data_IF_829870734458
#
_entry.id   IF_829870734458
#
_cell.length_a   1.000
_cell.length_b   1.000
_cell.length_c   1.000
_cell.angle_alpha   90.00
_cell.angle_beta   90.00
_cell.angle_gamma   90.00
#
_symmetry.space_group_name_H-M   'P 1'
#
loop_
_entity.id
_entity.type
_entity.pdbx_description
1 polymer ?
#
# COMPACT_ATOMS: atom_id res chain seq x y z
N UNK A 1 -67.59 25.26 54.91
CA UNK A 1 -66.97 25.77 54.21
C UNK A 1 -65.64 25.31 53.85
N UNK A 2 -65.84 24.55 52.50
CA UNK A 2 -64.43 24.10 51.97
C UNK A 2 -64.13 24.66 50.41
N UNK A 3 -63.23 24.94 50.67
CA UNK A 3 -62.36 25.86 49.44
C UNK A 3 -61.48 24.78 48.53
N UNK A 4 -61.93 24.47 47.29
CA UNK A 4 -61.21 23.58 46.32
C UNK A 4 -60.00 24.36 45.98
N UNK A 5 -59.19 24.20 46.21
CA UNK A 5 -57.50 24.61 45.08
C UNK A 5 -57.81 23.03 44.06
N UNK A 6 -57.92 24.08 43.01
CA UNK A 6 -57.37 23.95 41.66
C UNK A 6 -56.13 23.61 41.47
N UNK A 7 -55.03 22.41 40.97
CA UNK A 7 -53.98 22.14 40.62
C UNK A 7 -53.92 22.24 39.33
N UNK A 8 -53.49 23.37 38.57
CA UNK A 8 -52.83 23.71 37.31
C UNK A 8 -51.65 22.55 36.87
N UNK A 9 -51.76 21.62 35.74
CA UNK A 9 -50.63 20.80 35.54
C UNK A 9 -50.23 21.46 34.49
N UNK A 10 -48.58 21.76 34.14
CA UNK A 10 -48.07 22.82 33.49
C UNK A 10 -47.53 21.87 32.80
N UNK A 11 -47.93 21.34 31.54
CA UNK A 11 -47.28 20.49 30.32
C UNK A 11 -45.72 21.07 30.22
N UNK A 12 -44.50 20.01 30.22
CA UNK A 12 -43.55 20.69 30.14
C UNK A 12 -43.39 19.91 28.60
N UNK A 13 -43.61 20.65 27.20
CA UNK A 13 -42.94 20.39 26.17
C UNK A 13 -41.66 19.94 25.46
N UNK A 14 -40.94 18.69 25.93
CA UNK A 14 -39.79 18.87 25.49
C UNK A 14 -39.51 18.39 24.13
N UNK A 15 -38.80 19.65 23.34
CA UNK A 15 -38.49 19.67 22.22
C UNK A 15 -37.13 18.78 22.04
N UNK A 16 -37.40 17.62 21.25
CA UNK A 16 -36.37 16.57 20.95
C UNK A 16 -35.48 17.39 19.88
N UNK A 17 -34.31 17.42 20.44
CA UNK A 17 -33.14 18.27 18.60
C UNK A 17 -32.78 16.91 18.19
N UNK A 18 -33.31 16.53 16.69
CA UNK A 18 -32.89 15.37 16.11
C UNK A 18 -31.97 15.78 15.43
N UNK A 19 -29.98 15.72 15.82
CA UNK A 19 -29.13 15.67 15.61
C UNK A 19 -28.65 15.08 14.01
N UNK A 20 -29.22 15.77 12.99
CA UNK A 20 -29.36 15.03 11.50
C UNK A 20 -27.50 14.72 12.04
N UNK A 21 -27.05 13.89 12.01
CA UNK A 21 -25.71 13.21 11.50
C UNK A 21 -25.21 13.07 10.17
N UNK A 22 -24.83 14.05 9.85
CA UNK A 22 -24.43 13.55 7.96
C UNK A 22 -23.51 12.31 8.06
N UNK A 23 -23.61 11.94 7.54
CA UNK A 23 -22.45 10.67 7.19
C UNK A 23 -21.66 11.37 6.91
N UNK A 24 -20.20 11.07 7.36
CA UNK A 24 -18.92 11.48 7.36
C UNK A 24 -18.39 10.83 5.76
N UNK A 25 -18.64 11.81 4.66
CA UNK A 25 -18.36 11.31 3.23
C UNK A 25 -16.78 10.35 3.10
N UNK A 26 -16.72 9.45 2.84
CA UNK A 26 -15.76 8.52 2.76
C UNK A 26 -14.61 9.00 1.75
N UNK A 27 -13.58 9.52 1.52
CA UNK A 27 -13.18 9.93 0.35
C UNK A 27 -12.62 8.80 -0.60
N UNK A 28 -13.34 8.56 -1.40
CA UNK A 28 -12.92 7.67 -2.63
C UNK A 28 -11.76 7.54 -2.79
N UNK A 29 -11.69 5.85 -2.92
CA UNK A 29 -10.37 5.37 -3.20
C UNK A 29 -10.54 5.76 -4.59
N UNK A 30 -8.64 6.33 -5.11
CA UNK A 30 -8.34 6.17 -6.26
C UNK A 30 -8.74 4.54 -7.31
N UNK A 31 -9.86 5.36 -8.39
CA UNK A 31 -10.05 3.91 -9.13
C UNK A 31 -9.75 4.43 -10.94
N UNK A 32 -8.78 5.19 -11.42
CA UNK A 32 -8.98 5.25 -12.66
C UNK A 32 -7.73 4.37 -13.03
N UNK A 33 -6.92 4.11 -12.59
CA UNK A 33 -5.86 3.04 -13.13
C UNK A 33 -5.50 2.23 -11.57
N UNK A 34 -6.49 1.21 -11.23
CA UNK A 34 -5.66 0.21 -10.22
C UNK A 34 -5.32 -0.89 -10.80
N UNK A 35 -4.18 -1.36 -10.81
CA UNK A 35 -4.00 -2.65 -10.77
C UNK A 35 -4.10 -3.77 -9.74
N UNK A 36 -5.59 -4.55 -9.86
CA UNK A 36 -5.22 -5.62 -9.13
C UNK A 36 -4.47 -6.26 -8.44
N UNK A 37 -3.99 -5.87 -7.04
CA UNK A 37 -2.96 -6.81 -6.27
C UNK A 37 -3.90 -7.75 -5.21
N UNK A 38 -3.37 -8.79 -4.73
CA UNK A 38 -3.68 -9.41 -3.34
C UNK A 38 -2.11 -8.90 -2.92
N UNK A 39 -1.90 -8.31 -1.98
CA UNK A 39 -1.05 -7.49 -1.18
C UNK A 39 -0.93 -8.77 -0.50
N UNK A 40 0.56 -9.65 -0.42
CA UNK A 40 0.71 -10.57 0.58
C UNK A 40 1.54 -9.82 2.08
N UNK A 41 0.76 -10.42 2.86
CA UNK A 41 1.68 -9.91 4.14
C UNK A 41 2.95 -10.68 4.64
N UNK A 42 3.91 -10.07 4.77
CA UNK A 42 5.11 -10.30 5.20
C UNK A 42 5.54 -11.91 6.20
N UNK A 43 6.03 -12.22 5.84
CA UNK A 43 5.90 -14.25 6.52
C UNK A 43 7.31 -13.57 8.00
N UNK A 44 7.93 -12.78 7.42
CA UNK A 44 9.61 -12.77 8.77
C UNK A 44 9.69 -11.00 8.48
N UNK A 45 10.30 -11.14 9.86
CA UNK A 45 9.92 -9.14 10.28
C UNK A 45 10.82 -8.75 9.33
N UNK A 46 11.73 -9.15 9.03
CA UNK A 46 13.13 -8.56 7.82
C UNK A 46 12.14 -8.15 6.24
N UNK A 47 10.94 -9.41 5.91
CA UNK A 47 10.73 -9.84 4.13
C UNK A 47 9.64 -8.70 3.68
N UNK A 48 9.56 -7.51 4.39
CA UNK A 48 8.84 -6.56 3.35
C UNK A 48 9.23 -6.48 2.03
N UNK A 49 10.09 -6.50 1.45
CA UNK A 49 10.78 -6.91 -0.07
C UNK A 49 10.41 -8.19 -0.81
N UNK A 50 10.79 -9.34 0.12
CA UNK A 50 9.99 -10.72 -0.41
C UNK A 50 8.40 -10.19 -1.01
N UNK A 51 8.15 -10.14 0.12
CA UNK A 51 6.32 -9.92 0.42
C UNK A 51 6.14 -9.27 -0.61
N UNK A 52 6.57 -7.58 -1.33
CA UNK A 52 6.44 -7.54 -2.24
C UNK A 52 6.44 -7.73 -3.91
N UNK A 53 8.16 -8.59 -3.63
CA UNK A 53 8.44 -8.92 -4.81
C UNK A 53 7.16 -10.21 -5.12
N UNK A 54 7.37 -10.95 -4.39
CA UNK A 54 6.07 -12.04 -4.64
C UNK A 54 4.82 -11.38 -5.05
N UNK A 55 4.23 -10.37 -4.45
CA UNK A 55 3.32 -9.71 -4.87
C UNK A 55 3.00 -9.08 -6.49
N UNK A 56 3.90 -8.93 -6.94
CA UNK A 56 4.13 -8.63 -8.14
C UNK A 56 4.46 -9.61 -8.77
N UNK A 57 5.35 -10.34 -8.68
CA UNK A 57 5.03 -11.84 -9.18
C UNK A 57 3.90 -12.78 -9.67
N UNK A 58 2.56 -12.36 -8.77
CA UNK A 58 1.72 -12.90 -8.64
C UNK A 58 0.08 -12.47 -9.35
N UNK A 59 1.15 -10.72 -9.82
CA UNK A 59 0.15 -9.63 -10.39
C UNK A 59 0.72 -10.33 -12.23
N UNK A 60 1.50 -10.84 -12.00
CA UNK A 60 2.29 -11.33 -13.74
C UNK A 60 1.62 -12.97 -13.38
N UNK A 61 1.18 -13.57 -12.60
CA UNK A 61 0.89 -14.95 -12.79
C UNK A 61 1.97 -15.93 -12.54
N UNK A 62 2.95 -15.58 -11.73
CA UNK A 62 3.97 -16.51 -10.75
C UNK A 62 3.53 -16.16 -9.07
N UNK A 63 3.03 -17.44 -9.41
CA UNK A 63 2.87 -18.04 -7.92
C UNK A 63 4.23 -18.31 -7.33
N UNK A 64 4.46 -17.96 -6.38
CA UNK A 64 5.70 -18.23 -5.60
C UNK A 64 5.72 -17.99 -3.76
N UNK A 65 6.15 -18.90 -2.98
CA UNK A 65 6.02 -18.92 -1.75
C UNK A 65 7.43 -17.67 -1.31
N UNK A 66 7.24 -16.58 -0.35
CA UNK A 66 8.10 -15.95 0.01
C UNK A 66 9.72 -16.73 0.58
N UNK A 67 9.27 -18.07 0.70
CA UNK A 67 11.09 -18.60 1.66
C UNK A 67 11.66 -18.56 -0.22
N UNK A 68 10.90 -19.31 -0.93
CA UNK A 68 11.52 -19.64 -2.46
C UNK A 68 11.51 -18.23 -2.86
N UNK A 69 10.91 -17.45 -3.33
CA UNK A 69 11.68 -15.98 -3.99
C UNK A 69 12.64 -15.73 -3.09
N UNK A 70 12.86 -15.32 -1.65
CA UNK A 70 13.84 -15.22 -1.24
C UNK A 70 14.99 -15.91 -0.85
N UNK A 71 15.05 -17.66 -1.15
CA UNK A 71 15.90 -18.38 -2.00
C UNK A 71 17.04 -17.97 -3.35
N UNK A 72 15.70 -17.79 -4.03
CA UNK A 72 16.17 -17.54 -5.71
C UNK A 72 16.81 -16.29 -5.63
N UNK A 73 16.02 -14.45 -4.46
CA UNK A 73 16.97 -13.35 -4.74
C UNK A 73 18.52 -13.57 -4.31
N UNK A 74 19.26 -14.44 -3.44
CA UNK A 74 20.30 -14.44 -2.96
C UNK A 74 20.97 -15.73 -3.57
N UNK A 75 20.85 -16.75 -4.68
CA UNK A 75 21.15 -18.20 -5.16
C UNK A 75 21.50 -18.49 -3.73
N UNK A 76 20.54 -18.78 -2.63
CA UNK A 76 20.36 -19.63 -1.49
C UNK A 76 20.06 -20.98 -1.74
N UNK A 77 20.90 -21.86 -1.43
CA UNK A 77 21.23 -23.53 -1.33
C UNK A 77 20.41 -23.98 -0.28
N UNK A 78 20.58 -22.99 1.19
CA UNK A 78 20.00 -23.69 2.20
C UNK A 78 18.17 -23.92 2.09
N UNK A 79 17.94 -24.89 2.69
CA UNK A 79 16.43 -25.01 2.90
C UNK A 79 15.61 -23.83 3.05
N UNK A 80 15.98 -23.37 3.66
CA UNK A 80 15.13 -21.48 4.63
C UNK A 80 16.37 -20.50 4.14
N UNK A 81 15.77 -19.49 3.93
CA UNK A 81 16.16 -18.48 3.71
C UNK A 81 15.93 -17.52 5.25
N UNK A 82 17.11 -16.78 5.28
CA UNK A 82 17.57 -16.23 6.44
C UNK A 82 16.46 -14.95 6.61
N UNK A 83 16.43 -14.37 7.89
CA UNK A 83 15.65 -13.22 7.91
C UNK A 83 16.08 -12.05 7.87
N UNK A 84 16.33 -11.55 6.93
CA UNK A 84 17.21 -10.43 6.59
C UNK A 84 16.57 -9.48 5.33
N UNK A 85 17.31 -7.67 5.73
CA UNK A 85 16.40 -6.94 4.64
C UNK A 85 17.35 -7.35 3.41
N UNK A 86 16.64 -7.27 2.29
CA UNK A 86 17.11 -7.20 1.01
C UNK A 86 16.95 -6.04 0.22
N UNK A 87 17.47 -5.81 -1.14
CA UNK A 87 17.41 -4.95 -1.91
C UNK A 87 16.79 -4.80 -2.99
N UNK A 88 15.86 -3.86 -3.80
CA UNK A 88 15.41 -3.78 -5.00
C UNK A 88 16.23 -4.32 -6.45
N UNK A 89 17.69 -4.24 -5.99
CA UNK A 89 18.75 -5.26 -6.82
C UNK A 89 18.23 -6.93 -6.77
N UNK A 90 17.98 -7.66 -5.49
CA UNK A 90 17.99 -8.55 -5.18
C UNK A 90 16.37 -8.99 -5.81
N UNK A 91 15.47 -8.08 -5.64
CA UNK A 91 14.32 -8.44 -6.18
C UNK A 91 14.33 -8.85 -7.96
N UNK A 92 14.91 -7.76 -8.29
CA UNK A 92 14.97 -7.95 -10.04
C UNK A 92 15.81 -8.91 -10.35
N UNK A 93 16.70 -9.55 -9.36
CA UNK A 93 17.69 -10.93 -9.73
C UNK A 93 16.17 -11.99 -9.32
N UNK A 94 15.84 -11.53 -8.59
CA UNK A 94 15.31 -13.43 -8.20
C UNK A 94 13.93 -12.81 -9.21
N UNK A 95 13.11 -12.21 -10.10
CA UNK A 95 12.24 -11.56 -11.18
C UNK A 95 13.19 -12.08 -12.55
N UNK A 96 14.85 -12.17 -12.87
CA UNK A 96 15.42 -12.47 -14.03
C UNK A 96 15.23 -14.18 -13.67
N UNK A 97 15.21 -14.61 -12.98
CA UNK A 97 15.30 -16.21 -12.43
C UNK A 97 14.38 -16.67 -12.68
N UNK A 98 13.16 -15.74 -12.52
CA UNK A 98 11.66 -16.69 -12.59
C UNK A 98 11.38 -16.27 -14.27
N UNK A 99 11.67 -15.71 -14.78
CA UNK A 99 12.00 -15.98 -16.52
C UNK A 99 10.93 -14.84 -17.04
N UNK A 100 11.31 -13.19 -16.04
CA UNK A 100 10.53 -12.25 -16.17
C UNK A 100 11.33 -11.75 -17.88
N UNK A 101 10.57 -11.60 -19.02
CA UNK A 101 11.05 -10.68 -19.81
C UNK A 101 12.11 -9.40 -20.01
N UNK A 102 11.42 -8.61 -18.79
CA UNK A 102 12.17 -7.60 -18.20
C UNK A 102 11.38 -7.44 -16.28
N UNK A 103 13.02 -7.50 -16.06
CA UNK A 103 12.86 -7.78 -14.64
C UNK A 103 12.86 -6.60 -13.75
N UNK A 104 12.64 -5.99 -14.29
CA UNK A 104 12.39 -4.26 -14.05
C UNK A 104 13.68 -3.24 -13.91
N UNK A 105 13.74 -2.04 -14.31
CA UNK A 105 14.64 -0.94 -13.96
C UNK A 105 14.68 -0.49 -12.66
N UNK A 106 15.92 -0.77 -11.90
CA UNK A 106 16.31 -0.06 -10.95
C UNK A 106 16.66 1.53 -11.08
N UNK A 107 15.87 2.35 -10.02
CA UNK A 107 16.32 3.68 -9.79
C UNK A 107 16.46 4.53 -8.90
N UNK A 108 17.60 4.79 -8.13
CA UNK A 108 17.76 5.54 -6.86
C UNK A 108 17.07 7.06 -6.81
N UNK A 109 15.82 6.77 -6.08
CA UNK A 109 15.12 7.94 -6.01
C UNK A 109 13.78 6.84 -6.63
N UNK A 110 13.00 8.37 -6.37
CA UNK A 110 11.24 8.11 -6.87
C UNK A 110 11.57 8.80 -8.18
N UNK A 111 10.50 8.19 -8.83
CA UNK A 111 9.83 7.86 -10.52
C UNK A 111 8.86 9.65 -10.65
N UNK A 112 9.00 9.93 -11.12
CA UNK A 112 7.66 11.27 -11.74
C UNK A 112 6.23 10.88 -11.52
N UNK A 113 5.53 11.18 -11.23
CA UNK A 113 4.00 11.10 -11.07
C UNK A 113 3.42 11.07 -12.57
N UNK A 114 4.02 11.14 -13.54
CA UNK A 114 3.21 10.94 -15.21
C UNK A 114 3.73 9.09 -15.38
N UNK A 115 5.46 8.84 -14.71
CA UNK A 115 5.79 7.62 -15.47
C UNK A 115 4.92 6.39 -14.24
N UNK A 116 4.62 6.97 -12.75
CA UNK A 116 3.92 6.07 -12.06
C UNK A 116 2.39 5.52 -13.11
N UNK A 117 1.83 6.69 -13.39
CA UNK A 117 0.37 6.71 -13.71
C UNK A 117 0.75 5.71 -15.20
N UNK A 118 1.85 6.00 -16.24
CA UNK A 118 2.37 4.97 -17.27
C UNK A 118 2.17 3.74 -16.81
N UNK A 119 2.93 3.11 -15.25
CA UNK A 119 3.31 1.83 -14.90
C UNK A 119 1.96 1.57 -14.64
N UNK A 120 1.08 1.97 -13.65
CA UNK A 120 0.17 1.22 -12.98
C UNK A 120 -1.32 1.29 -14.02
N UNK A 121 -1.07 2.45 -15.00
CA UNK A 121 -2.60 2.15 -16.40
C UNK A 121 -1.77 1.06 -17.23
N UNK A 122 -0.84 0.70 -17.13
CA UNK A 122 -0.27 -0.52 -18.20
C UNK A 122 -0.44 -1.39 -17.41
N UNK A 123 -0.85 -1.53 -16.41
CA UNK A 123 -0.92 -3.33 -15.84
C UNK A 123 0.31 -3.41 -14.91
N UNK A 124 1.43 -2.69 -14.58
CA UNK A 124 2.70 -3.02 -14.33
C UNK A 124 2.68 -2.29 -13.22
N UNK A 125 2.52 -2.86 -11.79
CA UNK A 125 2.62 -2.76 -10.20
C UNK A 125 4.68 -2.59 -10.20
N UNK A 126 4.75 -1.00 -9.42
CA UNK A 126 6.06 -0.59 -9.05
C UNK A 126 6.26 -0.82 -8.15
N UNK A 127 7.73 -1.47 -7.55
CA UNK A 127 8.20 -1.72 -6.12
C UNK A 127 8.95 -0.54 -5.79
N UNK A 128 8.62 0.02 -4.89
CA UNK A 128 8.76 1.37 -3.27
C UNK A 128 9.94 0.79 -2.46
N UNK A 129 10.85 1.06 -2.29
CA UNK A 129 11.57 1.35 -0.82
C UNK A 129 11.32 2.89 -0.94
N UNK A 130 10.93 3.01 0.50
CA UNK A 130 10.89 3.98 1.46
C UNK A 130 11.86 3.91 2.58
N UNK A 131 12.18 5.06 2.78
CA UNK A 131 12.98 5.34 4.25
C UNK A 131 12.34 5.59 5.46
N UNK A 132 12.50 5.16 6.43
CA UNK A 132 11.77 5.77 7.36
C UNK A 132 12.26 7.28 8.24
N UNK A 133 11.73 8.13 8.71
CA UNK A 133 12.33 9.09 9.88
C UNK A 133 13.20 8.59 10.84
N UNK A 134 12.52 7.75 11.38
CA UNK A 134 13.27 7.33 12.67
C UNK A 134 14.51 6.21 12.86
N UNK A 135 14.54 6.16 11.02
CA UNK A 135 15.63 5.69 10.72
C UNK A 135 15.49 3.51 9.87
N UNK A 136 15.70 2.83 9.16
CA UNK A 136 15.70 1.73 8.46
C UNK A 136 15.25 2.43 7.39
N UNK A 137 14.19 1.22 6.76
CA UNK A 137 13.41 1.67 5.44
C UNK A 137 11.81 0.46 5.41
N UNK A 138 11.68 0.16 4.32
CA UNK A 138 10.22 -0.51 4.08
C UNK A 138 10.04 -0.88 2.54
N UNK A 139 9.53 -1.52 2.35
CA UNK A 139 8.92 -1.54 0.55
C UNK A 139 7.58 -1.71 0.55
N UNK A 140 6.95 -0.86 -0.37
CA UNK A 140 5.39 -0.97 -0.75
C UNK A 140 5.45 -1.56 -2.12
N UNK A 141 4.05 -1.66 -2.82
CA UNK A 141 3.76 -1.60 -3.85
C UNK A 141 2.56 -0.66 -4.63
N UNK A 142 3.54 0.14 -5.83
CA UNK A 142 2.44 1.16 -5.99
C UNK A 142 1.45 0.25 -7.27
N UNK A 143 0.20 0.20 -7.15
CA UNK A 143 -0.36 -0.35 -7.60
C UNK A 143 -1.70 0.20 -8.31
N UNK A 144 -1.98 1.66 -8.18
CA UNK A 144 -3.18 2.87 -8.60
C UNK A 144 -2.30 4.30 -8.85
N UNK A 145 -3.36 4.88 -9.61
CA UNK A 145 -3.53 6.11 -9.83
C UNK A 145 -4.43 6.61 -10.27
N UNK A 146 -4.64 8.03 -9.75
CA UNK A 146 -5.81 8.94 -10.17
C UNK A 146 -5.22 9.81 -11.36
N UNK A 147 -5.89 10.11 -12.09
CA UNK A 147 -5.88 11.05 -13.06
C UNK A 147 -6.45 12.81 -12.23
N UNK A 148 -7.40 13.06 -11.73
CA UNK A 148 -7.96 14.29 -11.28
C UNK A 148 -6.89 14.77 -10.38
N UNK A 149 -6.40 13.94 -9.75
CA UNK A 149 -6.30 14.62 -7.93
C UNK A 149 -4.34 13.92 -7.63
N UNK A 150 -3.91 13.42 -8.74
CA UNK A 150 -2.55 12.95 -8.55
C UNK A 150 -2.41 12.40 -7.03
N UNK A 151 -3.39 11.09 -6.79
CA UNK A 151 -3.44 10.14 -6.09
C UNK A 151 -2.58 9.33 -6.52
N UNK A 152 -2.16 8.26 -5.54
CA UNK A 152 -1.27 7.21 -5.51
C UNK A 152 -1.92 5.81 -4.58
N UNK A 153 -2.36 4.67 -5.16
CA UNK A 153 -2.61 3.84 -4.36
C UNK A 153 -1.57 2.34 -3.88
N UNK A 154 -1.32 2.46 -3.05
CA UNK A 154 -0.25 1.15 -2.87
C UNK A 154 -0.56 0.35 -1.68
N UNK A 155 -0.03 -0.79 -1.63
CA UNK A 155 0.04 -2.57 -0.83
C UNK A 155 0.88 -1.93 -0.09
N UNK A 156 1.08 -2.36 1.62
CA UNK A 156 1.71 -2.46 2.75
C UNK A 156 1.70 -4.27 3.11
N UNK A 157 2.88 -4.57 2.69
CA UNK A 157 3.31 -5.68 3.59
C UNK A 157 3.36 -6.17 4.73
N UNK A 158 3.30 -5.08 6.07
CA UNK A 158 3.52 -4.91 7.22
C UNK A 158 2.46 -5.72 7.42
N UNK A 159 2.39 -6.90 8.85
CA UNK A 159 1.24 -7.30 9.21
C UNK A 159 0.14 -6.91 10.21
N UNK A 160 0.67 -5.64 10.49
CA UNK A 160 0.18 -4.44 11.26
C UNK A 160 -0.26 -3.26 9.87
N UNK A 161 -1.44 -2.93 10.35
CA UNK A 161 -1.79 -1.82 10.06
C UNK A 161 -2.28 -2.16 8.32
N UNK A 162 -3.17 -0.86 7.66
CA UNK A 162 -3.83 -1.27 6.55
C UNK A 162 -3.14 -1.52 5.59
N UNK A 163 -3.79 -3.12 4.68
CA UNK A 163 -2.90 -3.73 3.64
C UNK A 163 -3.01 -2.67 2.16
N UNK A 164 -4.06 -1.66 2.09
CA UNK A 164 -3.89 -0.98 0.94
C UNK A 164 -4.35 0.69 1.27
N UNK A 165 -3.79 1.30 0.94
CA UNK A 165 -3.21 2.89 0.98
C UNK A 165 -3.23 3.96 0.02
N UNK A 166 -4.28 5.49 0.18
CA UNK A 166 -3.63 5.74 -0.83
C UNK A 166 -3.79 7.30 -0.13
N UNK A 167 -3.09 7.75 -0.96
CA UNK A 167 -2.82 9.74 -0.91
C UNK A 167 -2.39 10.29 -2.05
N UNK A 168 -2.10 11.65 -1.89
CA UNK A 168 -1.97 12.08 -2.90
C UNK A 168 -0.18 11.93 -3.05
N UNK A 169 0.71 12.08 -4.24
CA UNK A 169 1.56 11.68 -5.01
C UNK A 169 2.74 12.48 -4.37
N UNK A 170 2.44 13.36 -3.74
CA UNK A 170 3.45 14.18 -2.81
C UNK A 170 3.80 14.12 -1.74
N UNK A 171 2.64 13.80 -1.31
CA UNK A 171 2.85 12.95 0.52
C UNK A 171 3.70 11.56 0.29
N UNK A 172 2.76 10.83 -1.10
CA UNK A 172 3.95 9.44 -0.77
C UNK A 172 5.29 9.27 -1.13
N UNK A 173 5.64 10.77 -1.67
CA UNK A 173 6.97 10.71 -2.22
C UNK A 173 7.60 11.20 -0.76
N UNK A 174 6.96 12.49 -0.31
CA UNK A 174 7.63 12.42 0.98
C UNK A 174 7.10 13.13 2.13
N UNK A 175 6.96 12.74 3.19
CA UNK A 175 6.44 12.92 4.75
C UNK A 175 7.21 13.25 5.68
N UNK A 176 6.44 13.18 6.97
CA UNK A 176 6.90 13.49 8.52
C UNK A 176 7.49 12.07 8.61
N UNK A 177 6.59 10.80 8.34
CA UNK A 177 7.06 9.39 8.46
C UNK A 177 7.89 8.95 7.63
N UNK A 178 8.51 8.79 6.49
CA UNK A 178 8.86 8.27 5.28
C UNK A 178 9.24 9.37 4.08
N UNK A 179 10.44 8.90 3.62
CA UNK A 179 10.60 9.71 2.03
C UNK A 179 11.12 8.25 0.86
N UNK A 180 10.72 8.37 -0.04
CA UNK A 180 10.83 7.67 -1.17
C UNK A 180 11.82 7.35 -1.51
N UNK A 181 12.80 6.17 -1.45
CA UNK A 181 14.32 6.30 -1.90
C UNK A 181 14.75 5.88 -2.69
N UNK A 182 13.71 4.61 -3.36
CA UNK A 182 14.07 3.74 -4.57
C UNK A 182 13.07 3.02 -5.38
N UNK A 183 13.42 2.87 -6.13
CA UNK A 183 12.04 1.89 -7.00
C UNK A 183 12.60 1.16 -7.90
N UNK A 184 12.20 0.09 -7.85
CA UNK A 184 12.24 -0.94 -8.94
C UNK A 184 10.99 -0.86 -10.00
N UNK A 185 11.24 -0.36 -11.02
CA UNK A 185 10.15 -0.24 -12.30
C UNK A 185 10.04 -0.72 -13.70
N UNK A 186 9.29 -0.75 -14.37
CA UNK A 186 9.02 -1.72 -15.76
C UNK A 186 8.92 -3.01 -15.89
N UNK A 187 8.71 -3.62 -14.83
CA UNK A 187 8.39 -4.94 -14.61
C UNK A 187 7.50 -5.80 -15.94
N UNK A 188 8.10 -6.85 -16.45
CA UNK A 188 7.37 -7.55 -17.40
C UNK A 188 8.06 -8.98 -17.38
N UNK A 189 6.67 -10.01 -17.74
CA UNK A 189 6.46 -11.23 -17.91
C UNK A 189 6.11 -11.33 -19.39
#
# INVERSE_FOLDING_TARGET
>A
MFSRRVCAAGAASVAAWLAIQTPASAVPSPSDRQNPIAMQVQEKSQWCWVASGTTIAARHGVTIAQNEFCRIAHDERRRECADRPGTLGDVRHAFGKLGFSDPGKYVKGRIGYAAVREQTGSGRPVQTRVGWASGGGHTHVLYGSDLGRKWVSWGDPLPTGSRYNWSTYDFYADNKSFTWTHTLTGIRR
#
